data_IF_376384351973
#
_entry.id   IF_376384351973
#
_cell.length_a   1.000
_cell.length_b   1.000
_cell.length_c   1.000
_cell.angle_alpha   90.00
_cell.angle_beta   90.00
_cell.angle_gamma   90.00
#
_symmetry.space_group_name_H-M   'P 1'
#
loop_
_entity.id
_entity.type
_entity.pdbx_description
1 polymer ?
#
# COMPACT_ATOMS: atom_id res chain seq x y z
N UNK A 1 42.00 -50.19 5.80
CA UNK A 1 40.83 -51.19 5.66
C UNK A 1 40.34 -51.27 7.26
N UNK A 2 39.67 -50.48 7.95
CA UNK A 2 38.32 -50.52 7.32
C UNK A 2 37.44 -49.07 8.17
N UNK A 3 36.95 -48.20 7.39
CA UNK A 3 36.33 -47.02 7.75
C UNK A 3 35.11 -46.50 7.33
N UNK A 4 33.97 -48.06 7.55
CA UNK A 4 32.95 -47.83 6.29
C UNK A 4 32.34 -48.73 7.40
N UNK A 5 31.43 -48.26 8.57
CA UNK A 5 30.59 -48.73 9.61
C UNK A 5 29.66 -47.41 10.49
N UNK A 6 30.07 -46.46 9.99
CA UNK A 6 28.81 -45.23 11.15
C UNK A 6 27.68 -44.69 10.03
N UNK A 7 27.63 -45.27 8.74
CA UNK A 7 26.79 -44.74 7.76
C UNK A 7 25.27 -45.27 7.83
N UNK A 8 24.92 -46.46 8.57
CA UNK A 8 24.06 -47.18 8.43
C UNK A 8 23.19 -47.28 9.51
N UNK A 9 22.71 -45.92 10.09
CA UNK A 9 21.73 -46.19 10.89
C UNK A 9 21.03 -44.52 10.55
N UNK A 10 19.85 -44.44 10.56
CA UNK A 10 18.94 -44.01 10.47
C UNK A 10 18.55 -42.99 8.44
N UNK A 11 18.13 -44.83 8.53
CA UNK A 11 17.09 -44.64 7.56
C UNK A 11 16.47 -45.57 7.57
N UNK A 12 14.91 -45.26 7.69
CA UNK A 12 13.98 -46.72 7.79
C UNK A 12 13.06 -46.40 9.40
N UNK A 13 12.25 -45.34 9.06
CA UNK A 13 10.96 -44.92 9.53
C UNK A 13 10.38 -44.19 9.05
N UNK A 14 10.03 -44.02 7.80
CA UNK A 14 8.29 -43.51 7.46
C UNK A 14 7.35 -44.28 6.72
N UNK A 15 6.61 -44.32 8.11
CA UNK A 15 5.22 -45.10 7.26
C UNK A 15 4.56 -44.61 8.59
N UNK A 16 3.04 -44.59 8.41
CA UNK A 16 1.99 -44.35 9.61
C UNK A 16 2.00 -43.02 10.24
N UNK A 17 1.43 -41.87 9.70
CA UNK A 17 0.71 -40.96 10.63
C UNK A 17 0.12 -39.99 9.64
N UNK A 18 -1.11 -40.79 9.07
CA UNK A 18 -2.00 -40.60 7.63
C UNK A 18 -3.48 -40.42 8.82
N UNK A 19 -4.48 -39.12 8.92
CA UNK A 19 -5.39 -39.19 8.66
C UNK A 19 -7.06 -39.61 10.01
N UNK A 20 -6.25 -38.99 11.00
CA UNK A 20 -7.64 -38.99 12.06
C UNK A 20 -7.90 -37.54 12.03
N UNK A 21 -7.96 -36.16 11.53
CA UNK A 21 -8.76 -35.51 11.65
C UNK A 21 -10.18 -35.63 11.55
N UNK A 22 -10.83 -36.03 12.63
CA UNK A 22 -11.93 -35.98 12.66
C UNK A 22 -12.94 -34.65 11.93
N UNK A 23 -13.27 -34.25 10.63
CA UNK A 23 -13.91 -33.14 10.35
C UNK A 23 -15.66 -33.94 9.86
N UNK A 24 -16.37 -33.52 10.63
CA UNK A 24 -17.66 -33.89 10.14
C UNK A 24 -17.97 -32.79 8.78
N UNK A 25 -17.74 -33.01 7.45
CA UNK A 25 -18.15 -32.25 6.58
C UNK A 25 -19.83 -33.50 6.06
N UNK A 26 -20.99 -32.53 6.83
CA UNK A 26 -22.55 -33.44 5.93
C UNK A 26 -22.22 -33.03 4.25
N UNK A 27 -22.22 -34.17 4.03
CA UNK A 27 -23.00 -34.17 2.55
C UNK A 27 -24.18 -34.00 2.24
N UNK A 28 -24.49 -32.93 1.81
CA UNK A 28 -25.76 -32.00 1.19
C UNK A 28 -26.32 -32.58 0.24
N UNK A 29 -26.37 -33.87 0.18
CA UNK A 29 -27.21 -34.64 -0.65
C UNK A 29 -28.50 -33.73 -1.53
N UNK A 30 -28.48 -33.28 -2.81
CA UNK A 30 -29.37 -32.98 -3.21
C UNK A 30 -30.93 -32.70 -3.15
N UNK A 31 -31.37 -31.89 -2.27
CA UNK A 31 -33.32 -32.39 -2.01
C UNK A 31 -33.52 -31.29 -1.51
N UNK A 32 -34.38 -30.09 -2.07
CA UNK A 32 -35.56 -29.38 -1.52
C UNK A 32 -34.92 -28.23 -0.60
N UNK A 33 -33.37 -28.77 -0.57
CA UNK A 33 -32.73 -27.06 0.35
C UNK A 33 -32.04 -26.52 -0.03
N UNK A 34 -31.56 -26.72 -1.43
CA UNK A 34 -30.49 -26.37 -2.38
C UNK A 34 -30.70 -25.06 -3.11
N UNK A 35 -31.31 -24.42 -2.75
CA UNK A 35 -31.39 -22.67 -3.19
C UNK A 35 -31.25 -21.77 -2.81
N UNK A 36 -30.29 -21.79 -1.40
CA UNK A 36 -30.08 -20.73 -0.34
C UNK A 36 -29.00 -19.97 -0.84
N UNK A 37 -27.76 -21.26 -1.47
CA UNK A 37 -26.60 -20.65 -2.27
C UNK A 37 -26.37 -20.22 -3.37
N UNK A 38 -27.04 -19.17 -3.67
CA UNK A 38 -27.28 -18.38 -4.96
C UNK A 38 -26.87 -16.95 -5.20
N UNK A 39 -27.61 -16.46 -3.28
CA UNK A 39 -27.82 -15.16 -3.06
C UNK A 39 -26.74 -14.53 -1.98
N UNK A 40 -25.34 -14.71 -2.28
CA UNK A 40 -23.92 -14.20 -1.63
C UNK A 40 -23.88 -13.07 -2.92
N UNK A 41 -25.09 -12.51 -3.20
CA UNK A 41 -24.69 -10.96 -2.96
C UNK A 41 -24.26 -10.20 -2.07
N UNK A 42 -22.45 -9.78 -2.04
CA UNK A 42 -21.38 -9.49 -1.47
C UNK A 42 -22.13 -7.82 -1.54
N UNK A 43 -23.40 -7.15 -1.24
CA UNK A 43 -23.42 -5.84 -0.84
C UNK A 43 -22.75 -5.97 0.80
N UNK A 44 -22.05 -6.21 1.27
CA UNK A 44 -21.86 -6.31 2.43
C UNK A 44 -20.24 -5.79 2.53
N UNK A 45 -20.06 -4.52 2.44
CA UNK A 45 -18.77 -4.08 3.21
C UNK A 45 -19.13 -2.60 2.88
N UNK A 46 -20.68 -1.99 3.01
CA UNK A 46 -20.55 -0.60 2.90
C UNK A 46 -20.42 0.22 3.79
N UNK A 47 -19.21 0.36 4.55
CA UNK A 47 -18.84 0.92 5.70
C UNK A 47 -17.54 1.00 6.16
N UNK A 48 -16.82 0.29 5.98
CA UNK A 48 -15.36 0.43 5.93
C UNK A 48 -14.03 0.08 4.68
N UNK A 49 -14.85 0.40 3.72
CA UNK A 49 -13.66 0.24 2.19
C UNK A 49 -13.52 0.77 1.92
N UNK A 50 -13.73 2.21 1.80
CA UNK A 50 -13.87 3.24 0.57
C UNK A 50 -12.88 3.71 -0.04
N UNK A 51 -11.46 3.70 1.15
CA UNK A 51 -10.25 4.24 0.47
C UNK A 51 -9.64 3.07 -0.28
N UNK A 52 -9.93 1.79 0.21
CA UNK A 52 -9.50 0.73 -0.60
C UNK A 52 -9.82 0.16 -1.96
N UNK A 53 -11.27 0.59 -1.73
CA UNK A 53 -11.87 0.76 -2.86
C UNK A 53 -11.44 1.47 -3.99
N UNK A 54 -11.05 2.85 -3.51
CA UNK A 54 -10.72 3.63 -4.68
C UNK A 54 -9.36 3.51 -4.85
N UNK A 55 -8.58 3.00 -4.13
CA UNK A 55 -7.32 2.68 -4.42
C UNK A 55 -7.13 1.51 -5.08
N UNK A 56 -7.91 0.50 -5.12
CA UNK A 56 -8.26 -0.41 -6.45
C UNK A 56 -8.44 0.13 -7.35
N UNK A 57 -10.12 0.34 -7.46
CA UNK A 57 -10.12 1.34 -8.50
C UNK A 57 -9.05 1.53 -9.71
N UNK A 58 -8.28 3.03 -9.22
CA UNK A 58 -7.71 3.80 -9.70
C UNK A 58 -6.63 2.95 -9.92
N UNK A 59 -6.36 2.14 -9.59
CA UNK A 59 -5.36 0.76 -10.16
C UNK A 59 -5.07 0.21 -11.36
N UNK A 60 -7.00 -0.38 -11.05
CA UNK A 60 -7.61 -0.70 -12.12
C UNK A 60 -7.44 -0.21 -13.34
N UNK A 61 -7.91 0.96 -13.39
CA UNK A 61 -8.18 1.82 -14.66
C UNK A 61 -6.81 2.19 -14.96
N UNK A 62 -6.04 2.26 -14.34
CA UNK A 62 -4.34 2.65 -14.75
C UNK A 62 -4.01 1.40 -15.71
N UNK A 63 -3.99 0.38 -15.25
CA UNK A 63 -3.67 -0.81 -15.42
C UNK A 63 -4.10 -1.26 -16.77
N UNK A 64 -5.07 -0.87 -17.10
CA UNK A 64 -5.86 -1.46 -18.57
C UNK A 64 -6.11 -0.29 -19.06
N UNK A 65 -5.03 1.06 -18.83
CA UNK A 65 -4.79 2.21 -19.88
C UNK A 65 -3.54 1.44 -20.28
N UNK A 66 -2.70 1.25 -19.27
CA UNK A 66 -1.16 1.39 -19.65
C UNK A 66 -0.62 0.72 -18.75
N UNK A 67 -0.06 -0.02 -18.63
CA UNK A 67 0.81 -0.99 -17.43
C UNK A 67 1.99 -0.10 -17.40
N UNK A 68 2.61 0.23 -17.93
CA UNK A 68 3.69 1.29 -17.77
C UNK A 68 3.59 2.52 -16.95
N UNK A 69 2.31 3.04 -16.66
CA UNK A 69 1.59 4.18 -16.16
C UNK A 69 1.30 3.54 -14.49
N UNK A 70 0.90 2.19 -13.98
CA UNK A 70 1.00 1.83 -12.89
C UNK A 70 1.80 1.73 -12.57
N UNK A 71 3.68 1.26 -12.74
CA UNK A 71 4.73 1.13 -12.66
C UNK A 71 5.20 2.44 -12.15
N UNK A 72 5.18 3.38 -12.36
CA UNK A 72 5.94 4.92 -12.62
C UNK A 72 5.56 5.37 -11.20
N UNK A 73 4.36 5.18 -10.75
CA UNK A 73 3.37 5.93 -9.75
C UNK A 73 3.21 5.90 -8.34
N UNK A 74 3.43 6.21 -7.86
CA UNK A 74 2.72 6.39 -6.23
C UNK A 74 0.72 6.76 -6.36
N UNK A 75 0.11 5.91 -5.12
CA UNK A 75 -0.65 6.36 -4.94
C UNK A 75 -1.17 6.02 -3.41
N UNK A 76 -1.47 7.25 -3.05
CA UNK A 76 -2.05 7.25 -1.97
C UNK A 76 -3.56 7.82 -1.37
N UNK A 77 -4.17 7.18 -0.69
CA UNK A 77 -5.74 7.31 -0.29
C UNK A 77 -6.02 7.41 0.66
N UNK A 78 -6.79 8.59 1.45
CA UNK A 78 -6.86 9.25 2.15
C UNK A 78 -8.08 10.39 2.54
N UNK A 79 -9.69 9.48 3.09
CA UNK A 79 -10.83 9.94 3.17
C UNK A 79 -11.50 10.74 1.61
N UNK A 80 -11.11 9.64 0.68
CA UNK A 80 -11.42 10.35 -0.74
C UNK A 80 -10.39 11.18 -1.29
N UNK A 81 -9.26 11.52 -0.64
CA UNK A 81 -8.24 12.48 -1.10
C UNK A 81 -7.17 11.59 -2.14
N UNK A 82 -6.97 11.66 -3.00
CA UNK A 82 -5.80 11.16 -3.78
C UNK A 82 -4.50 11.84 -3.78
N UNK A 83 -3.70 11.30 -3.60
CA UNK A 83 -2.66 11.81 -3.93
C UNK A 83 -1.58 11.08 -5.26
N UNK A 84 -1.39 11.73 -6.10
CA UNK A 84 -0.52 10.99 -7.06
C UNK A 84 0.90 11.31 -7.14
N UNK A 85 1.84 10.97 -7.08
CA UNK A 85 3.33 11.16 -7.30
C UNK A 85 4.25 9.93 -8.01
N UNK A 86 5.27 10.13 -8.51
CA UNK A 86 6.51 9.50 -9.00
C UNK A 86 6.33 9.97 -10.42
N UNK A 87 6.90 9.27 -11.21
CA UNK A 87 7.61 9.66 -12.69
C UNK A 87 6.67 9.13 -14.00
N UNK A 88 6.37 10.35 -14.78
CA UNK A 88 6.31 10.00 -16.07
C UNK A 88 6.89 10.68 -17.29
N UNK A 89 7.00 9.75 -18.29
CA UNK A 89 7.91 9.88 -19.39
C UNK A 89 7.71 11.26 -20.41
N UNK A 90 6.52 12.06 -20.37
CA UNK A 90 5.33 12.60 -20.87
C UNK A 90 4.06 13.54 -20.14
N UNK A 91 3.98 14.57 -20.83
CA UNK A 91 2.76 15.04 -20.31
C UNK A 91 1.11 14.70 -20.29
N UNK A 92 1.10 13.85 -21.53
CA UNK A 92 0.32 12.87 -22.01
C UNK A 92 0.08 11.71 -20.56
N UNK A 93 1.14 11.21 -20.21
CA UNK A 93 0.65 10.43 -19.52
C UNK A 93 0.50 11.07 -18.06
N UNK A 94 0.82 12.31 -17.73
CA UNK A 94 0.62 12.87 -16.31
C UNK A 94 -0.62 13.11 -16.28
N UNK A 95 -1.67 13.63 -17.28
CA UNK A 95 -2.61 14.42 -17.52
C UNK A 95 -3.48 12.70 -18.00
N UNK A 96 -2.90 11.51 -17.91
CA UNK A 96 -4.23 9.97 -18.57
C UNK A 96 -4.15 9.87 -16.71
N UNK A 97 -3.34 9.65 -15.86
CA UNK A 97 -2.99 9.24 -14.60
C UNK A 97 -4.24 10.06 -14.11
N UNK A 98 -4.13 11.37 -13.98
CA UNK A 98 -4.87 11.99 -13.45
C UNK A 98 -6.36 12.09 -13.65
N UNK A 99 -6.85 12.26 -14.73
CA UNK A 99 -7.69 11.51 -15.14
C UNK A 99 -8.66 10.53 -15.01
N UNK A 100 -7.82 9.20 -14.94
CA UNK A 100 -8.30 8.56 -14.61
C UNK A 100 -8.64 7.82 -13.03
N UNK A 101 -7.39 8.88 -12.32
CA UNK A 101 -8.24 8.61 -10.97
C UNK A 101 -9.38 9.02 -10.67
N UNK A 102 -9.50 10.46 -11.63
CA UNK A 102 -11.04 10.68 -11.06
C UNK A 102 -12.11 10.07 -11.16
N UNK A 103 -11.88 9.12 -12.17
CA UNK A 103 -13.17 8.56 -12.75
C UNK A 103 -13.45 7.33 -11.49
N UNK A 104 -12.59 7.38 -10.61
CA UNK A 104 -12.81 6.06 -9.55
C UNK A 104 -14.40 6.95 -8.40
N UNK A 105 -14.87 6.17 -8.30
CA UNK A 105 -15.82 6.35 -7.38
C UNK A 105 -15.52 6.52 -5.96
N UNK A 106 -16.01 8.03 -5.50
CA UNK A 106 -15.86 7.85 -3.85
C UNK A 106 -14.80 9.03 -3.87
N UNK A 107 -13.87 9.43 -5.18
CA UNK A 107 -12.83 10.40 -4.96
C UNK A 107 -13.27 11.52 -5.28
N UNK A 108 -12.94 12.37 -4.16
CA UNK A 108 -13.07 13.71 -3.60
C UNK A 108 -12.37 14.82 -4.51
N UNK A 109 -11.02 14.63 -4.36
CA UNK A 109 -9.64 15.44 -4.48
C UNK A 109 -9.02 14.49 -5.09
N UNK A 110 -8.04 14.88 -6.30
CA UNK A 110 -6.72 14.30 -6.54
C UNK A 110 -5.73 15.76 -6.57
N UNK A 111 -4.77 15.56 -6.14
CA UNK A 111 -3.60 16.00 -5.79
C UNK A 111 -2.02 15.18 -6.52
N UNK A 112 -2.06 16.22 -7.67
CA UNK A 112 -1.33 15.51 -8.54
C UNK A 112 0.35 15.90 -8.00
N UNK A 113 1.40 15.47 -7.75
CA UNK A 113 2.77 15.68 -7.55
C UNK A 113 3.91 14.77 -8.59
N UNK A 114 2.85 14.78 -9.65
CA UNK A 114 3.73 13.70 -10.55
C UNK A 114 4.76 14.49 -11.63
N UNK A 115 5.86 13.96 -11.44
CA UNK A 115 7.36 14.52 -12.64
C UNK A 115 6.89 14.15 -13.73
N UNK A 116 7.55 15.36 -14.34
CA UNK A 116 7.60 14.83 -16.06
C UNK A 116 9.18 14.85 -16.59
N UNK A 117 9.66 13.72 -15.95
CA UNK A 117 11.05 13.14 -16.01
C UNK A 117 11.01 11.87 -16.73
N UNK A 118 11.82 11.89 -17.76
CA UNK A 118 12.65 10.97 -18.99
C UNK A 118 13.90 9.80 -18.20
N UNK A 119 14.29 10.25 -16.71
CA UNK A 119 15.15 9.88 -16.10
C UNK A 119 14.77 9.80 -14.25
N UNK A 120 14.57 8.85 -13.64
CA UNK A 120 14.57 8.42 -12.59
C UNK A 120 15.57 7.48 -12.64
N UNK A 121 17.04 7.15 -12.17
CA UNK A 121 17.34 6.00 -11.95
C UNK A 121 16.83 5.03 -11.13
N UNK A 122 17.88 3.65 -11.17
CA UNK A 122 17.72 3.14 -9.81
C UNK A 122 17.99 3.27 -8.84
N UNK A 123 19.29 4.09 -9.29
CA UNK A 123 19.62 4.85 -7.13
C UNK A 123 19.32 5.82 -6.98
N UNK A 124 18.15 6.61 -7.66
CA UNK A 124 17.80 7.91 -7.28
C UNK A 124 15.89 7.41 -6.40
N UNK A 125 15.77 6.14 -6.92
CA UNK A 125 14.70 5.35 -6.41
C UNK A 125 15.28 4.85 -5.31
N UNK A 126 16.39 4.13 -4.69
CA UNK A 126 16.76 3.35 -3.80
C UNK A 126 16.98 4.30 -2.92
N UNK A 127 17.67 5.46 -3.29
CA UNK A 127 17.74 6.79 -2.64
C UNK A 127 16.17 7.20 -1.51
N UNK A 128 15.53 7.82 -2.53
CA UNK A 128 14.22 7.76 -2.10
C UNK A 128 13.40 6.68 -1.00
N UNK A 129 13.57 5.93 -1.22
CA UNK A 129 13.42 4.31 -0.19
C UNK A 129 13.80 4.72 0.57
N UNK A 130 15.20 5.19 0.90
CA UNK A 130 15.96 4.76 1.95
C UNK A 130 15.36 6.43 2.81
N UNK A 131 15.50 6.56 2.17
CA UNK A 131 14.27 8.76 2.81
C UNK A 131 13.37 7.94 3.33
N UNK A 132 12.57 7.69 2.88
CA UNK A 132 11.26 7.16 3.11
C UNK A 132 11.34 5.65 4.39
N UNK A 133 12.05 5.09 4.60
CA UNK A 133 12.28 3.87 5.30
C UNK A 133 13.00 4.76 6.50
N UNK A 134 14.07 5.84 6.72
CA UNK A 134 14.49 6.52 7.54
C UNK A 134 13.42 7.59 8.48
N UNK A 135 12.62 7.79 7.81
CA UNK A 135 11.47 9.06 8.08
C UNK A 135 10.44 7.95 8.76
N UNK A 136 10.22 7.09 7.86
CA UNK A 136 8.59 6.03 8.70
C UNK A 136 9.60 5.40 9.99
N UNK A 137 11.08 5.07 10.23
CA UNK A 137 11.56 4.66 11.53
C UNK A 137 10.82 5.60 12.47
N UNK A 138 11.55 6.71 12.31
CA UNK A 138 11.66 7.87 13.18
C UNK A 138 10.28 8.76 13.39
N UNK A 139 9.45 8.20 12.96
CA UNK A 139 7.71 8.55 13.53
C UNK A 139 7.57 7.62 14.25
N UNK A 140 7.85 6.60 13.84
CA UNK A 140 7.19 5.33 14.10
C UNK A 140 7.85 4.93 16.02
N UNK A 141 9.04 4.95 16.20
CA UNK A 141 9.33 5.12 17.27
C UNK A 141 9.62 6.80 18.24
N UNK A 142 9.52 7.41 17.65
CA UNK A 142 8.38 8.88 18.31
C UNK A 142 7.19 8.28 18.96
N UNK A 143 7.08 8.59 20.63
CA UNK A 143 5.98 8.08 21.45
C UNK A 143 4.50 9.47 21.24
N UNK A 144 5.08 10.28 20.61
CA UNK A 144 4.44 11.49 20.61
C UNK A 144 3.40 11.66 18.93
N UNK A 145 3.93 10.56 18.47
CA UNK A 145 3.54 10.79 16.94
C UNK A 145 2.38 9.07 16.94
N UNK A 146 1.11 9.60 15.99
CA UNK A 146 0.39 8.29 16.07
C UNK A 146 0.86 7.62 14.01
N UNK A 147 1.98 7.32 14.16
CA UNK A 147 2.38 7.08 12.90
C UNK A 147 1.69 6.18 11.75
N UNK A 148 0.65 5.77 12.14
CA UNK A 148 -0.22 4.73 11.67
C UNK A 148 -1.10 5.58 10.39
N UNK A 149 -1.26 7.35 11.37
CA UNK A 149 -2.46 8.16 10.52
C UNK A 149 -1.32 8.88 9.26
N UNK A 150 0.00 8.69 9.00
CA UNK A 150 0.82 9.00 8.00
C UNK A 150 0.94 8.28 7.01
N UNK A 151 0.78 8.86 5.61
CA UNK A 151 1.49 7.82 4.42
C UNK A 151 2.66 9.18 4.38
N UNK A 152 4.24 8.66 4.16
CA UNK A 152 5.29 8.77 3.66
C UNK A 152 5.88 8.56 1.91
N UNK A 153 5.70 9.36 1.03
CA UNK A 153 5.81 9.30 -0.75
C UNK A 153 6.88 10.11 -0.48
N UNK A 154 8.29 9.71 -1.35
CA UNK A 154 9.71 10.13 -1.66
C UNK A 154 9.85 10.31 -3.14
N UNK A 155 10.11 10.93 -3.79
CA UNK A 155 10.69 11.16 -5.08
C UNK A 155 11.40 12.23 -5.34
N UNK A 156 12.65 11.57 -5.66
CA UNK A 156 13.74 13.09 -5.75
C UNK A 156 14.19 13.58 -4.64
N UNK A 157 14.01 13.15 -4.01
CA UNK A 157 14.30 13.69 -2.50
C UNK A 157 13.26 14.61 -2.02
N UNK A 158 11.81 15.03 -2.58
CA UNK A 158 11.02 15.83 -1.80
C UNK A 158 9.96 14.53 -1.20
N UNK A 159 9.96 14.80 -0.31
CA UNK A 159 8.88 14.17 0.78
C UNK A 159 7.69 14.61 0.44
N UNK A 160 6.24 13.93 0.56
CA UNK A 160 5.12 14.07 0.47
C UNK A 160 4.51 13.43 1.64
N UNK A 161 3.80 14.44 2.87
CA UNK A 161 3.02 14.23 3.62
C UNK A 161 1.63 13.83 3.68
N UNK A 162 0.97 12.82 3.81
CA UNK A 162 -0.32 13.04 3.60
C UNK A 162 -1.08 11.77 4.97
N UNK A 163 -1.89 12.12 5.25
CA UNK A 163 -2.87 11.87 6.27
C UNK A 163 -3.40 12.54 7.37
N UNK A 164 -3.85 11.59 8.97
CA UNK A 164 -4.34 13.10 9.85
C UNK A 164 -3.15 13.40 10.99
N UNK A 165 -3.49 14.31 11.22
CA UNK A 165 -2.55 14.36 12.38
C UNK A 165 -3.89 14.98 13.69
N UNK A 166 -3.25 14.75 15.10
CA UNK A 166 -4.29 14.42 16.42
C UNK A 166 -4.37 16.33 16.93
N UNK A 167 -3.02 16.84 16.68
CA UNK A 167 -2.71 18.10 16.99
C UNK A 167 -1.38 19.27 16.30
N UNK A 168 -2.22 20.07 16.72
CA UNK A 168 -0.71 20.85 15.44
C UNK A 168 0.85 20.35 16.33
N UNK A 169 1.06 20.25 16.89
CA UNK A 169 2.19 19.57 17.67
C UNK A 169 2.79 18.23 17.18
N UNK A 170 1.73 17.56 16.96
CA UNK A 170 2.38 16.09 16.24
C UNK A 170 3.13 16.24 15.02
N UNK A 171 2.10 17.33 14.38
CA UNK A 171 1.93 17.83 12.94
C UNK A 171 3.38 18.03 12.69
N UNK A 172 3.69 19.10 13.42
CA UNK A 172 5.46 19.76 13.69
C UNK A 172 6.24 18.76 14.00
N UNK A 173 6.37 17.99 14.68
CA UNK A 173 6.98 17.12 15.01
C UNK A 173 7.31 16.26 14.02
N UNK A 174 6.54 15.81 12.86
CA UNK A 174 6.64 14.84 11.62
C UNK A 174 7.72 15.58 10.68
N UNK A 175 7.06 16.97 10.79
CA UNK A 175 7.98 17.63 9.68
C UNK A 175 9.34 18.03 10.27
N UNK A 176 9.58 17.92 11.53
CA UNK A 176 10.94 18.59 11.64
C UNK A 176 11.58 16.97 11.76
N UNK A 177 11.14 15.74 11.84
CA UNK A 177 11.82 14.88 11.81
C UNK A 177 12.05 14.38 10.07
N UNK A 178 11.03 14.85 9.29
CA UNK A 178 11.05 14.76 7.61
C UNK A 178 12.44 15.71 7.30
N UNK A 179 12.93 16.60 7.79
CA UNK A 179 13.57 18.11 7.75
C UNK A 179 14.79 16.99 8.07
N UNK A 180 15.09 16.21 9.06
CA UNK A 180 16.34 15.84 9.89
C UNK A 180 17.05 14.65 8.78
N UNK A 181 15.82 13.85 8.19
CA UNK A 181 16.17 12.72 7.34
C UNK A 181 17.69 13.60 6.45
N UNK A 182 18.67 12.54 6.03
CA UNK A 182 19.28 13.20 5.11
C UNK A 182 18.88 13.30 3.55
N UNK A 183 19.29 13.60 2.60
CA UNK A 183 19.30 14.00 1.40
C UNK A 183 17.28 14.19 1.03
N UNK A 184 17.11 14.53 2.27
CA UNK A 184 15.46 14.97 2.01
C UNK A 184 16.00 17.11 1.38
N UNK A 185 15.06 17.20 0.48
CA UNK A 185 15.53 18.41 -0.39
C UNK A 185 14.31 19.69 0.11
N UNK A 186 13.43 18.73 0.00
CA UNK A 186 11.76 19.59 0.25
C UNK A 186 11.07 18.62 1.04
N UNK A 187 10.21 19.03 1.77
CA UNK A 187 8.86 18.64 2.34
C UNK A 187 7.59 19.35 1.98
N UNK A 188 6.76 18.47 1.34
CA UNK A 188 5.43 19.05 0.89
C UNK A 188 4.45 18.54 2.15
N UNK A 189 3.56 19.37 2.44
CA UNK A 189 2.46 18.67 3.61
C UNK A 189 1.35 18.91 3.13
N UNK A 190 0.49 17.35 3.28
CA UNK A 190 -0.95 17.63 2.86
C UNK A 190 -2.05 16.88 3.95
N UNK A 191 -1.56 16.67 5.29
CA UNK A 191 -1.71 16.11 6.35
C UNK A 191 -2.64 17.20 7.25
N UNK A 192 -4.10 16.55 7.60
CA UNK A 192 -4.86 17.78 7.51
C UNK A 192 -5.29 17.58 9.30
N UNK A 193 -5.36 18.56 10.34
CA UNK A 193 -5.88 18.20 11.60
C UNK A 193 -7.06 17.36 11.95
N UNK A 194 -7.44 16.83 12.19
CA UNK A 194 -8.76 15.97 13.04
C UNK A 194 -9.57 17.03 13.00
N UNK A 195 -9.60 17.64 13.81
CA UNK A 195 -10.39 19.08 14.26
C UNK A 195 -10.43 19.71 12.89
N UNK A 196 -10.05 20.04 11.98
CA UNK A 196 -10.90 20.72 10.72
C UNK A 196 -11.69 19.42 9.51
N UNK A 197 -11.72 18.42 9.72
CA UNK A 197 -12.20 17.31 8.90
C UNK A 197 -14.10 17.81 9.18
#
# INVERSE_FOLDING_TARGET
MTGLSRFAALVGLALAAGGALSGCAPLVIGGVGGAAMAASEHRGIKGFASDTEIRASINHLWFQHNINLASGLGLTVDHGRVLLTGRVPNAQSRLDAVRLAWQAEGVKEVINEIQINDGGGILDSASDTWISTQLRTKITIDGDIHSQNYSIDTVDGVVYLMGTATTQAELDRVIEHARSVANVQRVVNYVRLISSL
#
